data_IF_769629880771
#
_entry.id   IF_769629880771
#
_cell.length_a   1.000
_cell.length_b   1.000
_cell.length_c   1.000
_cell.angle_alpha   90.00
_cell.angle_beta   90.00
_cell.angle_gamma   90.00
#
_symmetry.space_group_name_H-M   'P 1'
#
loop_
_entity.id
_entity.type
_entity.pdbx_description
1 polymer ?
#
# COMPACT_ATOMS: atom_id res chain seq x y z
N UNK A 1 -39.92 33.84 -14.17
CA UNK A 1 -38.68 34.05 -13.98
C UNK A 1 -38.01 33.40 -12.78
N UNK A 2 -37.63 32.24 -13.46
CA UNK A 2 -36.78 30.90 -12.84
C UNK A 2 -35.35 30.91 -12.80
N UNK A 3 -34.49 31.19 -12.04
CA UNK A 3 -32.98 31.46 -12.15
C UNK A 3 -32.61 29.85 -12.69
N UNK A 4 -31.68 29.98 -13.70
CA UNK A 4 -30.19 29.38 -14.24
C UNK A 4 -29.59 29.26 -12.81
N UNK A 5 -29.43 28.36 -12.44
CA UNK A 5 -28.50 27.90 -11.34
C UNK A 5 -27.22 27.54 -12.24
N UNK A 6 -26.36 28.23 -12.90
CA UNK A 6 -24.67 27.84 -13.06
C UNK A 6 -24.54 27.03 -12.34
N UNK A 7 -24.30 25.70 -12.30
CA UNK A 7 -23.18 25.46 -11.28
C UNK A 7 -22.10 25.52 -11.57
N UNK A 8 -20.72 26.15 -11.09
CA UNK A 8 -19.80 26.27 -11.24
C UNK A 8 -18.98 24.91 -11.87
N UNK A 9 -18.31 25.85 -13.15
CA UNK A 9 -17.93 24.89 -14.51
C UNK A 9 -16.36 24.40 -13.74
N UNK A 10 -15.97 23.99 -12.31
CA UNK A 10 -14.83 23.72 -12.00
C UNK A 10 -14.66 22.19 -11.63
N UNK A 11 -15.84 21.42 -11.59
CA UNK A 11 -15.71 20.13 -11.97
C UNK A 11 -15.97 19.40 -13.31
N UNK A 12 -14.73 19.69 -13.53
CA UNK A 12 -14.54 18.82 -15.00
C UNK A 12 -14.78 17.13 -15.09
N UNK A 13 -15.59 16.23 -15.30
CA UNK A 13 -15.56 15.13 -15.23
C UNK A 13 -14.30 14.50 -15.47
N UNK A 14 -13.37 14.90 -16.19
CA UNK A 14 -12.30 14.53 -16.29
C UNK A 14 -11.09 14.61 -15.37
N UNK A 15 -11.37 15.69 -14.25
CA UNK A 15 -10.02 15.98 -13.73
C UNK A 15 -9.76 15.13 -12.70
N UNK A 16 -10.92 14.62 -11.99
CA UNK A 16 -10.54 13.59 -10.72
C UNK A 16 -10.27 12.49 -11.10
N UNK A 17 -11.03 11.49 -12.44
CA UNK A 17 -9.84 10.34 -12.75
C UNK A 17 -8.19 11.28 -13.21
N UNK A 18 -8.07 11.62 -13.57
CA UNK A 18 -7.01 12.01 -14.31
C UNK A 18 -5.97 12.38 -12.62
N UNK A 19 -6.37 13.19 -11.59
CA UNK A 19 -5.73 13.46 -10.79
C UNK A 19 -5.28 12.25 -9.86
N UNK A 20 -6.45 10.98 -9.49
CA UNK A 20 -6.55 10.29 -9.14
C UNK A 20 -5.40 9.18 -9.50
N UNK A 21 -5.50 8.95 -11.11
CA UNK A 21 -4.50 8.85 -11.95
C UNK A 21 -2.84 8.88 -11.58
N UNK A 22 -2.57 10.31 -12.04
CA UNK A 22 -1.43 10.52 -11.57
C UNK A 22 -0.74 10.66 -10.27
N UNK A 23 -1.73 10.53 -9.28
CA UNK A 23 -1.38 10.24 -7.87
C UNK A 23 -1.20 8.60 -7.77
N UNK A 24 -1.92 7.67 -7.98
CA UNK A 24 -1.55 6.50 -8.39
C UNK A 24 -0.40 6.61 -9.17
N UNK A 25 0.14 6.66 -10.11
CA UNK A 25 0.98 6.45 -10.55
C UNK A 25 2.68 6.92 -9.94
N UNK A 26 2.16 8.12 -9.29
CA UNK A 26 3.40 8.48 -8.60
C UNK A 26 3.78 7.79 -7.16
N UNK A 27 2.76 7.27 -6.33
CA UNK A 27 2.58 6.14 -5.19
C UNK A 27 3.38 4.79 -5.74
N UNK A 28 3.28 4.44 -7.24
CA UNK A 28 3.56 3.13 -7.83
C UNK A 28 5.12 3.75 -8.21
N UNK A 29 5.63 4.64 -8.82
CA UNK A 29 6.88 5.37 -8.83
C UNK A 29 7.22 4.96 -7.61
N UNK A 30 6.75 5.65 -6.78
CA UNK A 30 7.43 6.09 -5.19
C UNK A 30 8.16 4.02 -4.43
N UNK A 31 6.61 3.54 -4.95
CA UNK A 31 6.91 1.91 -4.90
C UNK A 31 8.40 1.08 -5.58
N UNK A 32 8.20 1.33 -6.57
CA UNK A 32 9.48 1.18 -7.33
C UNK A 32 10.53 1.54 -6.98
N UNK A 33 10.36 3.05 -6.39
CA UNK A 33 12.15 3.58 -6.25
C UNK A 33 12.00 2.67 -5.08
N UNK A 34 11.36 2.68 -3.92
CA UNK A 34 11.79 2.14 -2.60
C UNK A 34 12.26 0.49 -2.67
N UNK A 35 11.97 -0.40 -3.92
CA UNK A 35 12.39 -1.78 -4.66
C UNK A 35 13.70 -1.14 -4.99
N UNK A 36 13.92 -0.32 -5.80
CA UNK A 36 15.42 -0.66 -6.26
C UNK A 36 16.68 -0.06 -5.54
N UNK A 37 15.71 0.80 -4.48
CA UNK A 37 16.93 1.85 -3.78
C UNK A 37 16.23 2.04 -2.19
N UNK A 38 16.22 1.08 -1.34
CA UNK A 38 14.99 0.84 -0.36
C UNK A 38 16.22 1.85 0.82
N UNK A 39 17.24 2.41 0.83
CA UNK A 39 17.98 3.28 1.92
C UNK A 39 18.07 4.92 1.21
N UNK A 40 17.40 4.93 -0.20
CA UNK A 40 17.50 6.15 -0.23
C UNK A 40 15.64 6.61 -0.36
N UNK A 41 15.23 5.46 -0.21
CA UNK A 41 13.27 5.27 -0.26
C UNK A 41 12.89 5.70 1.54
N UNK A 42 14.10 5.67 2.17
CA UNK A 42 13.67 6.14 3.54
C UNK A 42 14.18 7.53 3.86
N UNK A 43 14.61 8.07 2.70
CA UNK A 43 14.79 9.66 2.71
C UNK A 43 13.58 10.16 2.64
N UNK A 44 12.48 10.05 1.45
CA UNK A 44 11.06 9.95 1.15
C UNK A 44 10.47 10.35 2.14
N UNK A 45 10.74 9.65 3.50
CA UNK A 45 9.81 9.67 4.50
C UNK A 45 10.33 10.74 5.40
N UNK A 46 11.59 11.11 5.12
CA UNK A 46 12.71 12.11 6.01
C UNK A 46 13.92 11.39 6.60
N UNK A 47 13.56 10.01 6.39
CA UNK A 47 14.71 9.35 7.29
C UNK A 47 15.87 9.25 6.46
N UNK A 48 17.09 9.62 7.31
CA UNK A 48 18.28 9.83 6.56
C UNK A 48 18.69 8.96 7.90
N UNK A 49 19.54 7.59 6.71
CA UNK A 49 20.31 6.19 7.48
C UNK A 49 21.54 7.13 8.28
N UNK A 50 21.93 6.64 9.60
CA UNK A 50 23.04 6.70 10.28
C UNK A 50 24.59 6.82 9.18
N UNK A 51 24.98 7.74 9.20
CA UNK A 51 26.39 7.66 8.29
C UNK A 51 27.57 6.36 9.01
N UNK A 52 27.89 6.09 7.57
CA UNK A 52 28.98 5.12 7.85
C UNK A 52 30.66 5.15 8.70
N UNK A 53 30.30 6.08 9.66
CA UNK A 53 31.33 5.78 10.58
C UNK A 53 31.06 5.79 11.80
N UNK A 54 31.10 4.93 12.62
CA UNK A 54 30.47 3.68 13.38
C UNK A 54 28.99 4.17 14.31
N UNK A 55 27.76 3.99 13.18
CA UNK A 55 27.02 4.87 14.07
C UNK A 55 26.35 3.84 15.22
N UNK A 56 27.06 4.88 16.28
CA UNK A 56 26.14 4.68 18.00
C UNK A 56 24.72 3.25 17.85
N UNK A 57 24.89 2.47 18.86
CA UNK A 57 23.63 1.31 18.57
C UNK A 57 22.23 2.88 19.02
N UNK A 58 22.66 3.23 19.48
CA UNK A 58 21.42 4.48 19.85
C UNK A 58 20.68 5.16 18.35
N UNK A 59 21.92 4.85 17.71
CA UNK A 59 21.66 5.88 15.95
C UNK A 59 21.04 5.10 15.54
N UNK A 60 21.44 3.81 15.58
CA UNK A 60 20.50 2.79 14.56
C UNK A 60 19.89 2.47 14.99
N UNK A 61 19.32 2.34 16.25
CA UNK A 61 18.16 1.74 16.91
C UNK A 61 17.09 3.30 16.35
N UNK A 62 17.09 4.29 16.78
CA UNK A 62 16.54 5.39 16.32
C UNK A 62 16.01 5.47 15.47
N UNK A 63 17.15 5.13 13.88
CA UNK A 63 16.94 5.10 12.43
C UNK A 63 15.54 3.79 12.59
N UNK A 64 15.55 2.68 13.09
CA UNK A 64 14.80 1.59 12.89
C UNK A 64 13.54 1.58 13.17
N UNK A 65 13.73 2.36 14.96
CA UNK A 65 12.31 2.67 15.09
C UNK A 65 11.74 3.69 14.33
N UNK A 66 12.22 4.10 13.43
CA UNK A 66 11.25 5.67 13.15
C UNK A 66 10.99 4.92 11.31
N UNK A 67 11.86 3.84 11.08
CA UNK A 67 11.42 3.17 9.62
C UNK A 67 10.62 2.55 10.00
N UNK A 68 10.17 1.65 11.18
CA UNK A 68 9.27 0.44 11.58
C UNK A 68 7.73 1.55 11.71
N UNK A 69 7.70 2.31 12.54
CA UNK A 69 6.82 3.00 12.63
C UNK A 69 6.14 4.04 11.45
N UNK A 70 6.70 4.19 10.51
CA UNK A 70 6.66 4.85 9.29
C UNK A 70 6.09 4.04 8.24
N UNK A 71 6.92 2.76 8.60
CA UNK A 71 6.34 1.59 7.74
C UNK A 71 4.76 0.72 8.29
N UNK A 72 4.43 1.01 9.42
CA UNK A 72 3.56 0.59 10.34
C UNK A 72 2.36 1.62 9.69
N UNK A 73 2.57 3.45 9.81
CA UNK A 73 1.71 3.99 9.61
C UNK A 73 1.09 4.28 8.01
N UNK A 74 2.24 3.99 7.18
CA UNK A 74 1.77 3.50 5.92
C UNK A 74 0.66 2.33 5.93
N UNK A 75 0.80 1.44 6.40
CA UNK A 75 -0.33 0.23 6.54
C UNK A 75 -1.53 0.25 7.22
N UNK A 76 -1.33 1.22 7.95
CA UNK A 76 -2.46 1.62 8.65
C UNK A 76 -3.51 2.40 8.25
N UNK A 77 -2.90 3.34 7.23
CA UNK A 77 -3.29 4.03 6.46
C UNK A 77 -3.98 3.38 5.39
N UNK A 78 -3.38 2.69 5.09
CA UNK A 78 -3.84 1.84 3.47
C UNK A 78 -5.15 0.90 4.05
N UNK A 79 -4.80 -0.17 5.34
CA UNK A 79 -5.37 -0.39 5.33
C UNK A 79 -6.92 0.08 5.74
N UNK A 80 -7.12 1.22 6.95
CA UNK A 80 -8.14 1.91 6.88
C UNK A 80 -8.94 2.73 5.36
N UNK A 81 -8.00 2.35 4.82
CA UNK A 81 -8.83 2.91 2.90
C UNK A 81 -9.53 1.59 2.79
N UNK A 82 -9.00 0.59 2.74
CA UNK A 82 -9.68 -0.61 2.99
C UNK A 82 -10.61 -0.89 3.43
N UNK A 83 -11.32 -0.67 4.58
CA UNK A 83 -11.95 -0.71 5.67
C UNK A 83 -13.00 0.09 5.57
N UNK A 84 -13.17 1.69 5.05
CA UNK A 84 -14.03 2.98 4.46
C UNK A 84 -14.39 2.21 3.58
N UNK A 85 -13.84 1.59 2.55
CA UNK A 85 -14.41 1.48 1.36
C UNK A 85 -15.27 0.31 1.95
N UNK A 86 -15.40 -0.98 2.50
CA UNK A 86 -16.09 -1.70 3.01
C UNK A 86 -17.24 -1.50 3.70
N UNK A 87 -16.87 -0.44 4.79
CA UNK A 87 -18.06 0.50 5.03
C UNK A 87 -19.13 1.25 4.87
N UNK A 88 -18.34 1.76 3.85
CA UNK A 88 -19.25 2.84 2.95
C UNK A 88 -20.12 2.10 2.26
N UNK A 89 -19.21 1.61 1.38
CA UNK A 89 -20.09 -0.43 0.30
C UNK A 89 -21.48 -0.75 1.11
N UNK A 90 -21.14 -1.08 2.51
CA UNK A 90 -22.46 -1.83 3.44
C UNK A 90 -23.55 -1.02 3.72
N UNK A 91 -22.79 -0.02 4.67
CA UNK A 91 -23.87 0.94 5.08
C UNK A 91 -23.99 2.36 4.28
N UNK A 92 -23.43 3.00 3.62
CA UNK A 92 -23.61 4.06 2.71
C UNK A 92 -25.43 4.28 2.22
N UNK A 93 -26.16 5.13 2.49
CA UNK A 93 -27.47 4.95 2.04
C UNK A 93 -27.21 5.46 0.26
N UNK A 94 -26.40 5.79 -0.38
CA UNK A 94 -25.72 6.17 -1.79
C UNK A 94 -25.59 4.52 -2.18
N UNK A 95 -25.18 3.80 -1.66
CA UNK A 95 -24.59 2.64 -1.84
C UNK A 95 -25.74 1.75 -2.18
N UNK A 96 -26.94 1.79 -0.72
CA UNK A 96 -28.10 1.36 -1.02
C UNK A 96 -29.02 1.49 -1.98
N UNK A 97 -29.41 2.97 -2.35
CA UNK A 97 -30.06 3.90 -3.45
C UNK A 97 -29.50 3.32 -4.60
N UNK A 98 -28.07 3.13 -5.19
CA UNK A 98 -27.74 2.62 -6.27
C UNK A 98 -26.88 1.77 -6.37
N UNK A 99 -27.44 1.03 -7.12
CA UNK A 99 -26.57 -0.06 -7.51
C UNK A 99 -25.21 -0.41 -8.00
N UNK A 100 -25.23 0.67 -9.32
CA UNK A 100 -23.93 0.97 -9.54
C UNK A 100 -22.91 1.75 -8.81
N UNK A 101 -23.40 2.66 -7.44
CA UNK A 101 -22.28 3.15 -6.99
C UNK A 101 -22.02 1.73 -5.85
N UNK A 102 -22.70 1.20 -5.57
CA UNK A 102 -22.46 -0.42 -4.58
C UNK A 102 -20.91 -0.86 -5.42
N UNK A 103 -21.51 -1.32 -6.76
CA UNK A 103 -21.00 -1.64 -8.00
C UNK A 103 -19.10 -1.22 -8.00
N UNK A 104 -19.50 -0.07 -8.30
CA UNK A 104 -18.38 0.81 -8.29
C UNK A 104 -17.59 0.92 -7.09
N UNK A 105 -17.70 0.81 -5.62
CA UNK A 105 -17.09 0.92 -4.88
C UNK A 105 -16.55 -0.57 -4.19
N UNK A 106 -17.19 -1.53 -4.75
CA UNK A 106 -16.58 -3.22 -4.15
C UNK A 106 -15.49 -2.95 -5.48
N UNK A 107 -15.86 -2.77 -6.29
CA UNK A 107 -14.84 -2.66 -7.74
C UNK A 107 -13.39 -2.37 -7.10
N UNK A 108 -13.65 -0.80 -6.69
CA UNK A 108 -12.40 -0.09 -5.56
C UNK A 108 -12.00 -1.26 -4.68
N UNK A 109 -12.97 -1.90 -3.89
CA UNK A 109 -12.01 -2.47 -2.63
C UNK A 109 -11.22 -3.77 -3.38
N UNK A 110 -11.86 -3.89 -4.59
CA UNK A 110 -11.09 -5.53 -5.39
C UNK A 110 -9.98 -5.33 -6.04
N UNK A 111 -9.41 -3.40 -6.28
CA UNK A 111 -8.32 -3.50 -6.85
C UNK A 111 -7.56 -3.32 -5.77
N UNK A 112 -7.95 -2.53 -4.87
CA UNK A 112 -7.01 -1.77 -3.23
C UNK A 112 -6.45 -3.71 -2.76
N UNK A 113 -7.54 -4.46 -2.60
CA UNK A 113 -6.88 -6.15 -2.12
C UNK A 113 -5.99 -6.66 -2.94
N UNK A 114 -6.20 -6.54 -4.28
CA UNK A 114 -5.49 -7.25 -5.61
C UNK A 114 -4.06 -6.48 -5.97
N UNK A 115 -4.03 -5.02 -5.63
CA UNK A 115 -3.00 -4.16 -5.96
C UNK A 115 -1.90 -4.49 -4.89
N UNK A 116 -2.78 -4.50 -3.05
CA UNK A 116 -2.26 -4.56 -2.15
C UNK A 116 -1.60 -5.82 -1.59
N UNK A 117 -1.78 -6.92 -2.04
CA UNK A 117 -1.61 -7.94 -1.83
C UNK A 117 0.77 -8.28 -3.09
N UNK A 118 1.12 -6.97 -3.54
CA UNK A 118 2.10 -6.78 -4.11
C UNK A 118 2.70 -6.53 -3.08
N UNK A 119 2.76 -5.59 -1.66
CA UNK A 119 3.25 -5.67 -0.38
C UNK A 119 3.77 -6.86 0.34
N UNK A 120 3.18 -8.21 0.04
CA UNK A 120 3.58 -9.38 0.92
C UNK A 120 4.01 -9.97 -0.28
N UNK A 121 4.24 -10.32 -1.84
CA UNK A 121 5.05 -10.64 -2.76
C UNK A 121 6.23 -9.90 -2.47
N UNK A 122 6.02 -8.38 -2.48
CA UNK A 122 7.78 -7.62 -2.71
C UNK A 122 8.66 -7.89 -1.52
N UNK A 123 7.85 -8.01 0.07
CA UNK A 123 8.29 -8.13 0.91
C UNK A 123 8.85 -9.86 1.31
N UNK A 124 8.19 -10.73 0.33
CA UNK A 124 8.77 -11.93 0.29
C UNK A 124 9.82 -12.40 -0.74
N UNK A 125 9.98 -11.22 -1.76
CA UNK A 125 10.92 -11.23 -2.40
C UNK A 125 12.05 -10.84 -2.45
N UNK A 126 12.03 -9.54 -1.29
CA UNK A 126 13.25 -9.17 -0.44
C UNK A 126 13.97 -9.97 0.66
N UNK A 127 13.10 -10.45 1.62
CA UNK A 127 13.70 -11.13 2.08
C UNK A 127 14.15 -12.61 1.80
N UNK A 128 13.72 -13.81 0.84
CA UNK A 128 13.79 -14.06 -0.34
C UNK A 128 16.17 -13.51 -0.68
N UNK A 129 15.80 -12.67 -1.03
CA UNK A 129 17.00 -12.29 -1.84
C UNK A 129 17.91 -11.98 -0.27
N UNK A 130 17.57 -11.77 0.84
CA UNK A 130 18.53 -10.97 1.79
C UNK A 130 19.15 -12.49 2.45
N UNK A 131 18.11 -13.72 2.06
CA UNK A 131 18.62 -15.26 3.03
C UNK A 131 19.73 -15.99 2.06
N UNK A 132 19.67 -15.41 1.10
CA UNK A 132 20.80 -15.53 -0.36
C UNK A 132 22.35 -15.00 0.24
N UNK A 133 22.41 -13.83 1.47
CA UNK A 133 23.35 -12.98 1.25
C UNK A 133 24.51 -14.23 2.18
N UNK A 134 25.82 -14.07 1.67
CA UNK A 134 26.80 -15.14 2.74
C UNK A 134 26.98 -14.79 3.96
N UNK A 135 26.42 -13.60 4.48
CA UNK A 135 26.13 -12.70 5.99
C UNK A 135 25.07 -12.78 6.75
N UNK A 136 24.11 -13.74 5.78
CA UNK A 136 22.85 -14.20 6.34
C UNK A 136 23.28 -15.51 8.08
N UNK A 137 23.21 -15.12 9.05
CA UNK A 137 23.52 -16.34 9.87
C UNK A 137 21.90 -17.55 9.90
N UNK A 138 22.26 -18.44 10.54
CA UNK A 138 21.14 -19.33 10.22
C UNK A 138 20.08 -19.63 10.80
N UNK A 139 19.86 -18.34 12.29
CA UNK A 139 18.69 -18.10 12.45
C UNK A 139 17.56 -17.09 11.37
N UNK A 140 18.47 -16.66 11.28
CA UNK A 140 17.65 -15.18 10.07
C UNK A 140 17.36 -16.32 8.99
N UNK A 141 17.92 -17.23 8.48
CA UNK A 141 17.80 -18.57 7.14
C UNK A 141 16.61 -18.78 7.47
N UNK A 142 16.54 -19.46 8.51
CA UNK A 142 15.28 -20.24 9.55
C UNK A 142 14.20 -19.61 9.52
N UNK A 143 14.04 -18.22 10.30
CA UNK A 143 12.91 -17.11 10.13
C UNK A 143 12.92 -16.91 8.94
N UNK A 144 13.56 -16.48 8.18
CA UNK A 144 12.84 -15.53 6.98
C UNK A 144 12.31 -16.74 5.86
N UNK A 145 12.63 -18.28 6.00
CA UNK A 145 12.45 -19.18 5.14
C UNK A 145 10.59 -18.99 5.93
N UNK A 146 10.36 -19.20 6.94
CA UNK A 146 9.06 -19.12 7.52
C UNK A 146 7.99 -18.17 7.08
N UNK A 147 8.64 -16.98 7.15
CA UNK A 147 7.91 -15.57 6.61
C UNK A 147 7.85 -15.50 5.09
N UNK A 148 9.06 -15.78 4.45
CA UNK A 148 8.42 -16.00 3.02
C UNK A 148 7.45 -16.69 2.40
N UNK A 149 7.34 -18.15 3.67
CA UNK A 149 5.72 -18.80 3.36
C UNK A 149 4.68 -18.50 3.80
N UNK A 150 4.98 -17.74 4.72
CA UNK A 150 3.37 -16.90 5.08
C UNK A 150 3.16 -15.51 4.63
N UNK A 151 3.84 -14.86 3.67
CA UNK A 151 3.71 -13.65 2.84
C UNK A 151 2.76 -14.35 1.79
N UNK A 152 3.60 -15.83 1.31
CA UNK A 152 2.81 -16.30 0.26
C UNK A 152 1.65 -17.18 0.18
N UNK A 153 1.33 -17.59 1.21
CA UNK A 153 0.23 -18.03 1.99
C UNK A 153 -0.72 -17.30 2.22
N UNK A 154 -0.32 -16.03 2.84
CA UNK A 154 -1.53 -15.33 2.80
C UNK A 154 -1.72 -14.08 1.93
N UNK A 155 -1.48 -13.95 1.13
CA UNK A 155 -1.43 -13.17 -0.16
C UNK A 155 -2.91 -13.97 -1.13
N UNK A 156 -2.52 -15.10 -1.39
CA UNK A 156 -2.96 -16.23 -1.95
C UNK A 156 -5.43 -15.79 -2.22
N UNK A 157 -5.51 -16.05 -0.66
CA UNK A 157 -6.97 -15.82 -0.65
C UNK A 157 -7.09 -14.41 -0.89
N UNK A 158 -6.24 -12.95 0.11
CA UNK A 158 -6.58 -11.82 -0.53
C UNK A 158 -6.46 -11.15 -1.92
N UNK A 159 -5.83 -11.88 -2.92
CA UNK A 159 -6.05 -12.07 -4.42
C UNK A 159 -7.03 -12.41 -4.36
N UNK A 160 -7.36 -13.70 -4.34
CA UNK A 160 -8.77 -14.18 -4.92
C UNK A 160 -9.84 -13.32 -4.29
N UNK A 161 -10.16 -12.78 -3.33
CA UNK A 161 -10.82 -12.15 -2.83
C UNK A 161 -11.16 -10.42 -3.46
N UNK A 162 -9.73 -10.14 -3.78
CA UNK A 162 -9.66 -9.04 -4.16
C UNK A 162 -10.54 -9.55 -5.63
N UNK A 163 -10.40 -10.41 -7.10
CA UNK A 163 -10.80 -10.13 -7.56
C UNK A 163 -11.83 -10.76 -7.89
N UNK A 164 -12.65 -11.62 -7.15
CA UNK A 164 -14.05 -11.79 -6.49
C UNK A 164 -14.79 -10.20 -6.52
N UNK A 165 -13.99 -9.17 -5.78
CA UNK A 165 -14.48 -8.21 -5.43
C UNK A 165 -14.94 -7.45 -6.60
N UNK A 166 -13.56 -7.59 -7.66
CA UNK A 166 -13.42 -7.08 -8.88
C UNK A 166 -14.49 -7.40 -10.07
N UNK A 167 -14.86 -8.63 -9.97
CA UNK A 167 -15.29 -9.11 -11.11
C UNK A 167 -16.76 -9.76 -10.81
N UNK A 168 -16.65 -10.18 -9.96
CA UNK A 168 -18.40 -10.81 -9.38
C UNK A 168 -19.20 -9.68 -8.19
#
# INVERSE_FOLDING_TARGET
>A
MATLNPSPAFWRPAALPLFTGLVALLGAADGVFNLAKPESGAATFGLVPPRRDPPTPSQFDAFHHALVKVKGARNLHMSSCVLALVVYGQFSAACRASPEAAVAVRRCAGIVLTLGAGVGFSGAAIVAEYLRSPDASAEAVEVGIAKVKAHLLTNVPIVALGLVYLFY
#
